data_IF_083123145753
#
_entry.id   IF_083123145753
#
_cell.length_a   1.000
_cell.length_b   1.000
_cell.length_c   1.000
_cell.angle_alpha   90.00
_cell.angle_beta   90.00
_cell.angle_gamma   90.00
#
_symmetry.space_group_name_H-M   'P 1'
#
loop_
_entity.id
_entity.type
_entity.pdbx_description
1 polymer ?
#
# COMPACT_ATOMS: atom_id res chain seq x y z
N UNK A 1 -39.67 4.93 31.09
CA UNK A 1 -38.09 5.02 31.01
C UNK A 1 -37.41 3.92 30.57
N UNK A 2 -37.28 2.90 31.74
CA UNK A 2 -36.30 1.54 30.89
C UNK A 2 -36.56 1.08 29.77
N UNK A 3 -37.35 1.36 28.71
CA UNK A 3 -37.03 0.49 27.13
C UNK A 3 -36.57 1.52 26.56
N UNK A 4 -36.76 3.03 26.59
CA UNK A 4 -35.76 4.20 26.14
C UNK A 4 -34.42 3.63 26.35
N UNK A 5 -33.74 3.79 27.46
CA UNK A 5 -32.06 3.58 28.03
C UNK A 5 -31.63 2.08 27.02
N UNK A 6 -32.80 0.85 26.68
CA UNK A 6 -32.62 -0.17 26.19
C UNK A 6 -32.22 0.03 24.55
N UNK A 7 -32.89 0.68 24.06
CA UNK A 7 -33.03 0.97 22.73
C UNK A 7 -31.49 2.24 22.51
N UNK A 8 -31.14 3.14 23.31
CA UNK A 8 -30.25 3.93 23.27
C UNK A 8 -28.73 2.98 23.21
N UNK A 9 -28.92 1.98 24.00
CA UNK A 9 -28.19 1.02 24.69
C UNK A 9 -27.41 0.24 23.47
N UNK A 10 -28.34 -0.70 22.77
CA UNK A 10 -28.48 -1.14 21.39
C UNK A 10 -27.74 -0.25 20.10
N UNK A 11 -28.28 1.12 20.31
CA UNK A 11 -28.06 1.64 18.88
C UNK A 11 -26.40 2.55 19.05
N UNK A 12 -25.96 2.29 20.50
CA UNK A 12 -24.77 2.78 20.49
C UNK A 12 -23.93 1.47 20.65
N UNK A 13 -24.19 -0.02 20.63
CA UNK A 13 -23.44 -1.30 20.50
C UNK A 13 -23.32 -1.45 19.16
N UNK A 14 -24.41 -0.91 17.97
CA UNK A 14 -24.18 -0.86 16.58
C UNK A 14 -23.07 0.37 16.29
N UNK A 15 -22.88 1.46 16.64
CA UNK A 15 -21.99 2.26 16.10
C UNK A 15 -20.27 1.76 16.62
N UNK A 16 -20.26 0.83 17.50
CA UNK A 16 -18.51 0.11 17.61
C UNK A 16 -18.26 -1.19 16.92
N UNK A 17 -19.03 -1.41 15.73
CA UNK A 17 -18.92 -2.23 15.00
C UNK A 17 -18.45 -2.05 13.71
N UNK A 18 -18.00 -0.40 13.72
CA UNK A 18 -17.56 -0.14 12.21
C UNK A 18 -16.01 0.38 12.26
N UNK A 19 -15.24 -0.04 13.71
CA UNK A 19 -13.78 0.27 13.52
C UNK A 19 -12.98 -0.55 13.24
N UNK A 20 -13.42 -1.64 11.78
CA UNK A 20 -12.13 -1.99 11.69
C UNK A 20 -11.86 -0.94 10.43
N UNK A 21 -10.88 0.12 10.05
CA UNK A 21 -10.46 0.71 9.09
C UNK A 21 -9.59 -0.26 8.18
N UNK A 22 -10.81 -0.45 7.26
CA UNK A 22 -10.14 -1.48 6.30
C UNK A 22 -8.62 -0.95 5.57
N UNK A 23 -7.83 -1.22 5.75
CA UNK A 23 -6.94 -0.62 4.71
C UNK A 23 -6.81 -0.26 3.57
N UNK A 24 -6.90 0.71 3.18
CA UNK A 24 -7.25 1.45 1.76
C UNK A 24 -6.03 1.87 0.99
N UNK A 25 -6.03 1.21 -0.61
CA UNK A 25 -4.92 1.28 -1.58
C UNK A 25 -5.88 2.60 -2.14
N UNK A 26 -5.05 3.77 -2.53
CA UNK A 26 -5.96 4.88 -3.42
C UNK A 26 -7.30 4.97 -3.21
N UNK A 27 -8.04 4.79 -1.80
CA UNK A 27 -9.31 4.47 -1.68
C UNK A 27 -9.86 3.84 -1.82
N UNK A 28 -9.37 2.49 -2.03
CA UNK A 28 -10.18 1.48 -2.42
C UNK A 28 -9.80 0.54 -1.53
N UNK A 29 -10.45 -0.18 -0.49
CA UNK A 29 -10.04 -0.97 0.87
C UNK A 29 -10.00 -2.53 -0.22
N UNK A 30 -8.61 -3.13 1.10
CA UNK A 30 -8.48 -3.58 0.21
C UNK A 30 -8.84 -5.23 0.91
N UNK A 31 -9.90 -5.77 1.08
CA UNK A 31 -10.98 -6.79 1.51
C UNK A 31 -12.18 -6.94 0.54
N UNK A 32 -11.79 -6.34 -0.69
CA UNK A 32 -12.63 -6.83 -1.83
C UNK A 32 -12.02 -8.06 -3.12
N UNK A 33 -13.06 -8.47 -3.68
CA UNK A 33 -12.99 -9.19 -5.00
C UNK A 33 -11.84 -8.49 -5.93
N UNK A 34 -10.48 -9.08 -6.28
CA UNK A 34 -9.66 -8.51 -7.14
C UNK A 34 -10.03 -8.37 -8.62
N UNK A 35 -11.74 -8.96 -9.08
CA UNK A 35 -12.48 -8.04 -10.33
C UNK A 35 -13.10 -7.05 -9.87
N UNK A 36 -13.37 -6.88 -8.61
CA UNK A 36 -14.10 -5.30 -7.91
C UNK A 36 -12.77 -4.18 -8.13
N UNK A 37 -11.36 -4.83 -7.32
CA UNK A 37 -11.00 -3.95 -7.46
C UNK A 37 -9.99 -3.70 -8.48
N UNK A 38 -10.28 -4.25 -9.34
CA UNK A 38 -9.83 -4.10 -10.64
C UNK A 38 -10.45 -3.03 -11.32
N UNK A 39 -11.83 -3.30 -11.06
CA UNK A 39 -12.72 -2.35 -12.08
C UNK A 39 -12.46 -0.71 -11.46
N UNK A 40 -12.38 -0.72 -9.90
CA UNK A 40 -11.80 0.34 -9.36
C UNK A 40 -10.70 1.01 -9.63
N UNK A 41 -9.84 0.26 -10.23
CA UNK A 41 -8.68 1.23 -10.51
C UNK A 41 -8.44 1.28 -11.53
N UNK A 42 -9.20 1.05 -12.83
CA UNK A 42 -9.79 1.12 -14.21
C UNK A 42 -10.29 2.24 -14.10
N UNK A 43 -11.29 2.63 -12.87
CA UNK A 43 -12.16 4.00 -12.93
C UNK A 43 -11.17 5.22 -12.50
N UNK A 44 -9.83 5.02 -11.75
CA UNK A 44 -8.60 5.94 -11.68
C UNK A 44 -7.85 6.63 -12.61
N UNK A 45 -7.93 5.44 -13.61
CA UNK A 45 -7.18 5.57 -14.77
C UNK A 45 -6.23 4.76 -14.63
N UNK A 46 -6.00 3.91 -13.89
CA UNK A 46 -4.56 2.63 -13.60
C UNK A 46 -5.16 1.47 -15.34
N UNK A 47 -4.40 0.87 -15.75
CA UNK A 47 -4.45 0.16 -16.86
C UNK A 47 -4.12 -1.38 -16.51
N UNK A 48 -4.94 -2.39 -16.91
CA UNK A 48 -4.51 -3.61 -16.34
C UNK A 48 -3.47 -3.95 -17.87
N UNK A 49 -2.30 -4.85 -16.91
CA UNK A 49 -1.34 -5.13 -17.71
C UNK A 49 -1.47 -6.94 -18.05
N UNK A 50 -1.92 -7.57 -18.79
CA UNK A 50 -1.90 -9.08 -18.95
C UNK A 50 -0.89 -9.63 -19.15
N UNK A 51 0.00 -9.06 -19.95
CA UNK A 51 1.60 -9.90 -20.06
C UNK A 51 2.38 -9.86 -19.05
N UNK A 52 2.62 -9.16 -18.17
CA UNK A 52 2.77 -9.14 -17.17
C UNK A 52 2.83 -9.59 -15.85
N UNK A 53 0.99 -9.82 -15.39
CA UNK A 53 0.41 -10.58 -14.82
C UNK A 53 0.22 -11.91 -15.22
N UNK A 54 0.19 -12.32 -16.25
CA UNK A 54 0.44 -13.85 -16.85
C UNK A 54 1.79 -14.12 -16.79
N UNK A 55 2.76 -13.49 -16.65
CA UNK A 55 4.37 -13.84 -16.45
C UNK A 55 4.54 -13.49 -14.51
N UNK A 56 3.57 -13.34 -13.84
CA UNK A 56 3.53 -12.71 -12.60
C UNK A 56 3.41 -14.05 -11.82
N UNK A 57 3.55 -14.79 -10.19
CA UNK A 57 2.74 -15.60 -9.60
C UNK A 57 1.61 -15.36 -9.34
N UNK A 58 0.78 -16.62 -9.11
CA UNK A 58 0.10 -16.90 -9.05
C UNK A 58 -0.98 -16.14 -7.54
N UNK A 59 -2.12 -15.05 -8.20
CA UNK A 59 -2.20 -14.19 -7.17
C UNK A 59 -1.84 -13.01 -7.39
N UNK A 60 -1.55 -12.57 -8.38
CA UNK A 60 -1.19 -11.25 -8.68
C UNK A 60 -1.37 -10.65 -9.66
N UNK A 61 -1.94 -9.35 -10.02
CA UNK A 61 -2.15 -9.05 -11.12
C UNK A 61 -1.28 -7.29 -10.97
N UNK A 62 -1.07 -7.17 -12.29
CA UNK A 62 -0.28 -5.97 -12.38
C UNK A 62 -0.69 -4.69 -13.47
N UNK A 63 -0.75 -3.37 -13.48
CA UNK A 63 -1.25 -2.63 -13.39
C UNK A 63 -0.23 -1.75 -14.08
N UNK A 64 -0.48 -0.91 -15.10
CA UNK A 64 0.39 0.64 -15.30
C UNK A 64 -0.53 2.09 -15.52
N UNK A 65 -0.18 2.90 -14.66
CA UNK A 65 -1.10 4.40 -14.40
C UNK A 65 -0.07 5.39 -13.83
N UNK A 66 -1.04 6.75 -13.49
CA UNK A 66 0.41 7.41 -12.80
C UNK A 66 -0.34 7.36 -10.76
N UNK A 67 0.94 7.40 -10.41
CA UNK A 67 1.20 7.86 -8.56
C UNK A 67 1.43 8.93 -8.55
N UNK A 68 0.83 10.11 -7.88
CA UNK A 68 1.27 11.46 -7.39
C UNK A 68 2.31 12.08 -8.74
N UNK A 69 1.55 11.81 -9.99
CA UNK A 69 1.90 12.74 -11.18
C UNK A 69 3.00 11.72 -11.99
N UNK A 70 3.59 11.09 -11.48
CA UNK A 70 4.49 10.23 -11.91
C UNK A 70 3.96 8.49 -12.87
N UNK A 71 4.55 8.31 -13.67
CA UNK A 71 4.75 6.83 -14.11
C UNK A 71 4.98 5.50 -13.12
N UNK A 72 3.72 4.78 -13.02
CA UNK A 72 4.01 3.68 -11.96
C UNK A 72 3.79 2.25 -12.36
N UNK A 73 3.78 1.39 -11.86
CA UNK A 73 3.37 0.28 -11.55
C UNK A 73 2.18 -0.48 -10.23
N UNK A 74 1.70 -0.81 -10.74
CA UNK A 74 0.69 -0.59 -9.60
C UNK A 74 0.43 -2.57 -9.73
N UNK A 75 1.22 -3.17 -8.58
CA UNK A 75 1.25 -4.70 -7.86
C UNK A 75 0.11 -4.68 -7.31
N UNK A 76 -0.69 -5.51 -7.46
CA UNK A 76 -2.08 -5.88 -6.41
C UNK A 76 -2.28 -7.99 -6.05
N UNK A 77 -2.39 -7.99 -4.90
CA UNK A 77 -1.77 -9.24 -4.37
C UNK A 77 -3.16 -9.38 -3.76
N UNK A 78 -3.26 -10.94 -4.18
CA UNK A 78 -4.77 -11.74 -3.72
C UNK A 78 -4.66 -13.02 -3.94
N UNK A 79 -5.49 -13.50 -2.70
CA UNK A 79 -5.79 -15.05 -2.43
C UNK A 79 -6.33 -15.59 -3.99
N UNK A 80 -5.56 -16.48 -3.94
CA UNK A 80 -5.96 -17.42 -6.10
C UNK A 80 -6.68 -18.29 -5.84
N UNK A 81 -7.39 -19.05 -4.38
CA UNK A 81 -8.41 -19.60 -4.21
C UNK A 81 -9.64 -18.72 -4.07
N UNK A 82 -10.01 -17.79 -3.01
CA UNK A 82 -10.74 -17.45 -2.21
C UNK A 82 -11.05 -15.61 -3.59
N UNK A 83 -9.95 -15.31 -3.95
CA UNK A 83 -10.14 -14.34 -4.95
C UNK A 83 -10.30 -13.21 -4.52
N UNK A 84 -9.61 -12.85 -2.67
CA UNK A 84 -9.44 -11.86 -2.03
C UNK A 84 -8.63 -11.19 -2.04
N UNK A 85 -8.60 -9.65 -2.34
CA UNK A 85 -7.20 -8.91 -2.44
C UNK A 85 -6.65 -8.78 -0.62
N UNK A 86 -5.60 -8.82 -0.09
CA UNK A 86 -4.88 -8.38 0.65
C UNK A 86 -4.02 -7.70 0.77
N UNK A 87 -3.48 -7.38 -0.02
CA UNK A 87 -2.54 -6.37 -0.58
C UNK A 87 -2.05 -5.24 -1.65
N UNK A 88 -1.19 -4.10 -1.74
CA UNK A 88 -1.66 -4.12 -2.93
C UNK A 88 0.07 -2.85 -2.64
N UNK A 89 0.40 -2.88 -3.66
CA UNK A 89 1.75 -2.46 -3.68
C UNK A 89 1.97 -1.05 -5.20
N UNK A 90 2.62 -0.07 -5.21
CA UNK A 90 3.05 0.86 -6.13
C UNK A 90 4.41 0.54 -6.16
N UNK A 91 5.35 0.58 -7.61
CA UNK A 91 6.49 0.59 -7.83
C UNK A 91 6.68 1.88 -8.60
N UNK A 92 7.58 3.08 -8.53
CA UNK A 92 8.03 4.20 -9.17
C UNK A 92 9.23 3.72 -9.39
N UNK A 93 9.87 3.93 -10.86
CA UNK A 93 11.36 3.85 -11.06
C UNK A 93 11.58 5.43 -11.76
N UNK A 94 13.28 5.52 -11.22
CA UNK A 94 13.97 6.65 -11.13
C UNK A 94 15.23 6.38 -12.12
N UNK A 95 16.14 6.79 -13.15
CA UNK A 95 17.10 6.89 -13.43
C UNK A 95 18.13 7.27 -12.78
N UNK A 96 18.28 7.72 -11.55
CA UNK A 96 19.34 8.40 -10.37
C UNK A 96 18.80 8.21 -9.35
N UNK A 97 19.52 8.25 -8.22
CA UNK A 97 19.27 7.64 -6.45
C UNK A 97 19.06 9.43 -6.13
N UNK A 98 19.35 10.06 -6.64
CA UNK A 98 18.70 11.62 -6.18
C UNK A 98 17.72 11.66 -6.64
N UNK A 99 17.39 11.72 -8.11
CA UNK A 99 15.87 11.48 -9.01
C UNK A 99 14.92 10.81 -8.47
N UNK A 100 15.17 9.83 -7.06
CA UNK A 100 14.41 9.18 -6.49
C UNK A 100 14.23 9.72 -5.51
N UNK A 101 15.51 10.49 -4.47
CA UNK A 101 15.24 11.18 -3.08
C UNK A 101 14.57 11.88 -2.65
N UNK A 102 14.38 13.24 -3.64
CA UNK A 102 13.19 14.16 -3.59
C UNK A 102 11.98 13.70 -3.07
N UNK A 103 11.26 13.23 -4.47
CA UNK A 103 10.29 12.06 -3.95
C UNK A 103 9.92 11.41 -2.72
N UNK A 104 10.86 10.50 -2.44
CA UNK A 104 10.90 9.69 -0.96
C UNK A 104 10.40 10.41 -0.28
N UNK A 105 11.77 11.71 0.17
CA UNK A 105 11.45 12.48 1.39
C UNK A 105 10.00 13.04 1.45
N UNK A 106 9.80 13.69 0.04
CA UNK A 106 8.08 14.27 0.66
C UNK A 106 6.82 13.42 0.60
N UNK A 107 7.16 12.12 0.36
CA UNK A 107 6.55 11.66 0.56
C UNK A 107 6.55 10.71 2.06
N UNK A 108 7.63 10.78 2.70
CA UNK A 108 8.00 10.37 4.51
C UNK A 108 6.80 11.74 5.09
N UNK A 109 7.45 13.13 4.51
CA UNK A 109 6.60 14.07 5.42
C UNK A 109 5.29 14.27 5.24
N UNK A 110 4.36 13.81 4.26
CA UNK A 110 3.09 13.41 4.23
C UNK A 110 2.74 12.10 4.94
N UNK A 111 3.44 11.60 5.35
CA UNK A 111 3.46 10.12 5.94
C UNK A 111 3.27 10.33 7.37
N UNK A 112 4.77 10.96 8.28
CA UNK A 112 4.50 11.57 9.07
C UNK A 112 3.06 12.48 9.85
N UNK A 113 2.82 13.39 8.86
CA UNK A 113 1.86 14.06 9.23
C UNK A 113 0.54 13.55 9.11
N UNK A 114 0.51 11.84 9.17
CA UNK A 114 -0.65 11.45 8.85
C UNK A 114 -0.48 10.38 10.37
N UNK A 115 1.08 9.60 10.28
CA UNK A 115 1.30 8.45 10.69
C UNK A 115 2.56 8.75 11.97
N UNK A 116 2.49 9.36 13.14
CA UNK A 116 3.55 10.47 13.83
C UNK A 116 4.20 9.38 14.35
N UNK A 117 4.14 7.54 14.55
CA UNK A 117 4.68 6.72 15.21
C UNK A 117 5.56 6.09 13.68
N UNK A 118 5.61 6.43 12.51
CA UNK A 118 6.40 6.21 10.86
C UNK A 118 7.82 6.37 11.62
N UNK A 119 8.62 5.66 11.49
CA UNK A 119 10.41 5.44 11.68
C UNK A 119 10.76 4.84 10.09
N UNK A 120 11.90 5.91 9.48
CA UNK A 120 12.88 5.48 8.81
C UNK A 120 13.91 4.90 9.19
N UNK A 121 14.09 4.17 8.39
CA UNK A 121 15.58 3.19 8.45
C UNK A 121 16.34 2.54 7.53
N UNK A 122 17.50 2.57 7.77
CA UNK A 122 18.48 1.76 6.60
C UNK A 122 17.13 0.42 6.14
N UNK A 123 17.70 -0.08 5.18
CA UNK A 123 17.22 -1.46 5.05
C UNK A 123 18.89 -1.82 4.45
N UNK A 124 19.16 -2.93 5.31
CA UNK A 124 20.40 -3.56 4.44
C UNK A 124 19.70 -5.01 4.16
N UNK A 125 20.56 -5.39 2.93
CA UNK A 125 20.52 -6.52 2.33
C UNK A 125 21.47 -7.41 3.01
N UNK A 126 20.73 -8.90 2.26
CA UNK A 126 21.81 -10.10 2.58
C UNK A 126 23.24 -9.98 2.99
N UNK A 127 23.98 -9.35 1.92
CA UNK A 127 25.10 -8.99 2.08
C UNK A 127 26.12 -8.14 3.00
N UNK A 128 24.68 -7.68 4.21
CA UNK A 128 25.39 -7.12 4.91
C UNK A 128 25.16 -5.13 4.70
N UNK A 129 25.39 -4.94 3.50
CA UNK A 129 25.03 -3.38 2.72
C UNK A 129 24.31 -2.93 3.02
N UNK A 130 24.25 -1.86 3.47
CA UNK A 130 23.16 -0.07 3.15
C UNK A 130 22.39 -0.15 1.61
N UNK A 131 21.12 -1.21 1.51
CA UNK A 131 20.83 -1.76 -0.42
C UNK A 131 19.37 -0.85 0.06
N UNK A 132 18.56 0.14 1.10
CA UNK A 132 17.85 1.74 0.53
C UNK A 132 17.54 1.87 2.22
N UNK A 133 16.70 2.84 1.91
CA UNK A 133 16.14 3.77 3.26
C UNK A 133 14.27 2.99 3.05
N UNK A 134 13.93 2.74 4.33
CA UNK A 134 12.82 1.96 4.17
C UNK A 134 11.72 2.98 5.79
N UNK A 135 10.50 3.20 5.61
CA UNK A 135 9.88 4.07 5.85
C UNK A 135 8.12 2.56 6.48
N UNK A 136 8.87 2.30 7.70
CA UNK A 136 7.61 1.28 8.50
C UNK A 136 6.62 2.04 8.49
N UNK A 137 5.10 1.57 8.55
CA UNK A 137 3.81 2.12 9.07
C UNK A 137 3.47 0.90 9.85
N UNK A 138 2.96 1.73 11.25
CA UNK A 138 2.26 0.74 12.45
C UNK A 138 0.94 1.28 12.20
N UNK A 139 0.17 0.08 12.95
CA UNK A 139 -1.40 0.66 13.19
C UNK A 139 -1.58 1.50 14.15
N UNK A 140 -2.66 2.26 14.64
CA UNK A 140 -2.75 2.62 15.91
C UNK A 140 -2.05 2.13 17.31
N UNK A 141 -2.13 1.08 17.34
CA UNK A 141 -1.60 0.36 18.52
C UNK A 141 -0.52 0.08 18.60
N UNK A 142 0.35 0.21 17.59
CA UNK A 142 1.63 0.10 17.18
C UNK A 142 2.11 -1.40 16.99
N UNK A 143 1.30 -2.26 17.25
CA UNK A 143 1.50 -3.62 16.95
C UNK A 143 1.89 -4.64 15.79
N UNK A 144 0.99 -4.06 14.52
CA UNK A 144 0.80 -4.59 13.61
C UNK A 144 1.39 -3.51 12.31
N UNK A 145 2.27 -3.72 11.27
CA UNK A 145 3.22 -3.01 10.29
C UNK A 145 1.86 -2.98 9.35
N UNK A 146 1.69 -2.22 8.94
CA UNK A 146 0.25 -2.29 7.96
C UNK A 146 0.54 -1.15 6.76
N UNK A 147 1.67 -0.92 6.83
CA UNK A 147 2.29 -0.23 5.56
C UNK A 147 4.14 0.01 5.64
N UNK A 148 4.68 -0.15 4.40
CA UNK A 148 6.24 -0.28 4.19
C UNK A 148 6.77 0.51 3.17
N UNK A 149 7.41 1.79 2.82
CA UNK A 149 8.41 2.01 1.99
C UNK A 149 9.34 1.83 1.70
N UNK A 150 9.70 1.40 0.94
CA UNK A 150 11.22 1.07 0.60
C UNK A 150 11.57 2.17 -0.87
N UNK A 151 12.79 3.19 -0.48
CA UNK A 151 13.98 3.49 -1.27
C UNK A 151 14.61 2.55 -1.61
N UNK A 152 14.97 2.03 -2.84
CA UNK A 152 16.75 1.18 -3.41
C UNK A 152 17.64 2.62 -3.90
N UNK A 153 18.66 1.97 -2.96
CA UNK A 153 19.84 2.86 -2.83
C UNK A 153 20.45 2.05 -3.92
N UNK A 154 20.85 1.06 -3.70
CA UNK A 154 21.13 0.05 -5.30
C UNK A 154 20.70 -0.25 -6.05
N UNK A 155 21.28 0.04 -7.19
CA UNK A 155 20.28 -0.02 -8.62
C UNK A 155 20.47 -2.03 -8.87
N UNK A 156 19.18 -2.29 -8.31
CA UNK A 156 18.93 -3.33 -9.52
C UNK A 156 18.96 -3.49 -10.81
N UNK A 157 18.87 -4.37 -11.49
CA UNK A 157 19.17 -4.33 -13.20
C UNK A 157 18.05 -3.47 -13.86
N UNK A 158 16.75 -2.87 -12.82
CA UNK A 158 15.63 -2.56 -13.24
C UNK A 158 15.78 -0.65 -13.00
N UNK A 159 17.27 -0.11 -12.24
CA UNK A 159 16.88 1.08 -11.79
C UNK A 159 16.83 1.26 -10.31
N UNK A 160 16.87 2.39 -10.09
CA UNK A 160 16.02 2.92 -8.53
C UNK A 160 14.82 3.26 -8.34
N UNK A 161 14.40 2.80 -7.44
CA UNK A 161 12.81 2.40 -7.31
C UNK A 161 12.62 2.82 -5.63
N UNK A 162 11.29 3.55 -5.67
CA UNK A 162 10.24 3.94 -4.31
C UNK A 162 9.42 2.03 -4.60
N UNK A 163 8.99 1.47 -3.90
CA UNK A 163 8.02 0.95 -3.77
C UNK A 163 7.33 0.91 -2.38
N UNK A 164 6.17 0.79 -2.42
CA UNK A 164 5.06 1.51 -1.40
C UNK A 164 4.06 0.02 -1.41
N UNK A 165 4.26 -0.33 -0.18
CA UNK A 165 3.07 -1.41 0.39
C UNK A 165 2.28 -1.41 1.35
N UNK A 166 1.03 -1.69 0.93
CA UNK A 166 -0.13 -1.74 2.28
C UNK A 166 -0.82 -3.15 2.09
#
# INVERSE_FOLDING_TARGET
MKKIISVLFALFLCMAASAQQHLKFMGIPLDGSIDNFTLKLKAKGVTYDAAETNSADAGTRIFHGKFMGEKAKFVVFYNSKSKIVFSAAVELNYPTVESAHTPFVNLNDQLQQKYPDATCKEYTGPDGDVDGLAIEIFDEAGENMIGFILQTLKAPSSGYGISIYL
#
